data_IF_429579712769
#
_entry.id   IF_429579712769
#
_cell.length_a   1.000
_cell.length_b   1.000
_cell.length_c   1.000
_cell.angle_alpha   90.00
_cell.angle_beta   90.00
_cell.angle_gamma   90.00
#
_symmetry.space_group_name_H-M   'P 1'
#
loop_
_entity.id
_entity.type
_entity.pdbx_description
1 polymer ?
#
# COMPACT_ATOMS: atom_id res chain seq x y z
N UNK A 1 -23.20 -8.02 -17.62
CA UNK A 1 -22.64 -6.64 -17.28
C UNK A 1 -23.62 -5.96 -16.58
N UNK A 2 -24.58 -5.84 -16.75
CA UNK A 2 -25.70 -5.22 -15.56
C UNK A 2 -25.77 -5.84 -13.95
N UNK A 3 -25.20 -6.78 -13.47
CA UNK A 3 -25.15 -7.29 -12.10
C UNK A 3 -24.07 -6.59 -11.98
N UNK A 4 -22.60 -6.60 -12.68
CA UNK A 4 -21.31 -5.80 -12.65
C UNK A 4 -21.59 -4.58 -11.57
N UNK A 5 -22.16 -3.87 -12.67
CA UNK A 5 -22.35 -2.09 -12.63
C UNK A 5 -22.93 -2.10 -11.26
N UNK A 6 -24.40 -2.87 -11.19
CA UNK A 6 -25.06 -2.58 -10.03
C UNK A 6 -24.03 -2.80 -8.56
N UNK A 7 -23.66 -4.04 -8.83
CA UNK A 7 -22.65 -4.30 -7.19
C UNK A 7 -21.65 -3.20 -6.96
N UNK A 8 -20.76 -2.34 -8.41
CA UNK A 8 -19.86 -1.52 -8.10
C UNK A 8 -20.25 -0.17 -8.19
N UNK A 9 -21.52 0.21 -8.27
CA UNK A 9 -22.47 1.50 -7.86
C UNK A 9 -22.81 1.15 -6.45
N UNK A 10 -23.34 0.16 -5.82
CA UNK A 10 -23.18 -0.08 -4.29
C UNK A 10 -21.95 0.15 -3.54
N UNK A 11 -20.75 -0.43 -4.16
CA UNK A 11 -19.42 -0.16 -3.33
C UNK A 11 -18.88 1.25 -3.21
N UNK A 12 -19.13 1.80 -4.25
CA UNK A 12 -18.94 2.95 -4.44
C UNK A 12 -19.77 3.96 -3.33
N UNK A 13 -21.12 3.80 -3.45
CA UNK A 13 -21.86 4.16 -2.09
C UNK A 13 -21.52 4.27 -0.74
N UNK A 14 -20.98 2.60 -0.73
CA UNK A 14 -20.28 2.05 0.71
C UNK A 14 -19.19 3.38 1.13
N UNK A 15 -18.32 3.30 -0.21
CA UNK A 15 -17.03 3.86 -0.24
C UNK A 15 -17.23 5.08 0.69
N UNK A 16 -17.97 6.11 -0.14
CA UNK A 16 -18.22 7.41 0.08
C UNK A 16 -18.78 8.01 1.01
N UNK A 17 -19.72 7.02 1.75
CA UNK A 17 -20.45 7.29 3.34
C UNK A 17 -19.39 6.56 3.91
N UNK A 18 -18.18 5.99 3.60
CA UNK A 18 -17.24 5.13 4.88
C UNK A 18 -16.73 6.53 5.52
N UNK A 19 -16.49 6.45 6.83
CA UNK A 19 -15.72 7.35 7.60
C UNK A 19 -14.39 7.11 7.63
N UNK A 20 -13.83 5.52 7.17
CA UNK A 20 -12.44 4.73 7.07
C UNK A 20 -12.16 5.22 5.36
N UNK A 21 -13.13 5.64 4.76
CA UNK A 21 -12.13 6.45 3.39
C UNK A 21 -11.53 8.00 4.03
N UNK A 22 -12.26 8.26 4.90
CA UNK A 22 -11.73 10.14 5.18
C UNK A 22 -10.52 9.90 5.90
N UNK A 23 -10.67 8.95 6.93
CA UNK A 23 -9.72 8.27 7.83
C UNK A 23 -8.54 8.23 7.51
N UNK A 24 -8.29 7.27 6.19
CA UNK A 24 -7.04 6.61 5.42
C UNK A 24 -6.25 8.07 4.67
N UNK A 25 -7.51 8.47 3.91
CA UNK A 25 -6.65 9.78 3.33
C UNK A 25 -5.56 10.90 4.34
N UNK A 26 -6.49 11.68 5.35
CA UNK A 26 -6.21 11.78 6.44
C UNK A 26 -4.46 11.46 6.76
N UNK A 27 -4.51 10.40 6.81
CA UNK A 27 -3.68 9.29 7.99
C UNK A 27 -2.37 9.31 6.57
N UNK A 28 -2.49 9.33 5.03
CA UNK A 28 -1.95 9.33 3.76
C UNK A 28 -1.58 10.62 3.85
N UNK A 29 -1.94 11.55 4.06
CA UNK A 29 -1.60 13.07 3.81
C UNK A 29 -0.43 13.17 5.11
N UNK A 30 -1.06 13.02 6.53
CA UNK A 30 0.48 12.98 7.38
C UNK A 30 1.35 12.20 7.27
N UNK A 31 1.33 11.26 6.28
CA UNK A 31 3.11 10.74 6.39
C UNK A 31 3.96 11.56 5.78
N UNK A 32 3.76 11.75 4.41
CA UNK A 32 4.72 12.98 3.66
C UNK A 32 4.72 14.48 4.71
N UNK A 33 3.98 14.64 5.53
CA UNK A 33 3.95 15.97 5.99
C UNK A 33 4.66 15.75 7.08
N UNK A 34 5.34 14.42 7.84
CA UNK A 34 6.39 13.77 8.95
C UNK A 34 7.30 13.81 8.15
N UNK A 35 7.81 13.14 6.80
CA UNK A 35 8.76 13.15 5.95
C UNK A 35 9.20 14.08 6.24
N UNK A 36 8.57 15.11 5.51
CA UNK A 36 9.18 16.84 5.33
C UNK A 36 9.46 17.54 6.31
N UNK A 37 8.38 17.23 7.37
CA UNK A 37 9.14 17.21 8.98
C UNK A 37 10.86 17.59 8.92
N UNK A 38 10.75 15.90 8.89
CA UNK A 38 11.99 15.24 9.18
C UNK A 38 13.06 15.89 8.27
N UNK A 39 12.72 16.22 7.02
CA UNK A 39 13.79 16.40 6.08
C UNK A 39 14.15 18.19 6.11
N UNK A 40 13.17 19.20 6.79
CA UNK A 40 13.26 20.24 7.38
C UNK A 40 14.27 20.42 8.39
N UNK A 41 14.00 19.54 9.55
CA UNK A 41 15.01 19.63 10.92
C UNK A 41 16.53 19.23 9.95
N UNK A 42 16.45 18.22 9.57
CA UNK A 42 17.94 17.89 8.99
C UNK A 42 18.56 18.71 7.81
N UNK A 43 17.95 19.99 7.16
CA UNK A 43 18.19 21.20 7.08
C UNK A 43 18.84 22.37 7.93
N UNK A 44 18.25 22.02 9.31
CA UNK A 44 18.63 22.66 10.34
C UNK A 44 19.16 22.07 11.40
N UNK A 45 20.24 21.83 11.58
CA UNK A 45 20.79 20.71 12.83
C UNK A 45 21.04 21.37 13.94
N UNK A 46 20.90 23.18 13.72
CA UNK A 46 20.57 23.81 15.49
C UNK A 46 19.22 23.57 15.81
N UNK A 47 18.12 23.70 15.21
CA UNK A 47 16.60 23.00 15.68
C UNK A 47 16.75 21.74 16.02
N UNK A 48 17.53 20.81 14.98
CA UNK A 48 17.63 19.32 15.55
C UNK A 48 17.93 19.02 16.98
N UNK A 49 18.97 20.15 17.63
CA UNK A 49 19.63 19.69 18.51
C UNK A 49 18.79 19.68 19.44
N UNK A 50 17.94 20.72 19.56
CA UNK A 50 16.64 21.27 20.37
C UNK A 50 15.65 20.31 20.18
N UNK A 51 15.29 19.58 19.32
CA UNK A 51 14.58 18.60 19.20
C UNK A 51 14.60 16.87 19.87
N UNK A 52 15.66 17.07 20.06
CA UNK A 52 16.17 15.37 20.90
C UNK A 52 15.69 14.47 20.09
N UNK A 53 15.05 13.41 20.02
CA UNK A 53 14.58 12.54 19.00
C UNK A 53 14.19 12.51 18.09
N UNK A 54 13.53 13.90 17.72
CA UNK A 54 13.76 14.11 15.98
C UNK A 54 14.54 14.67 15.34
N UNK A 55 15.77 15.39 15.91
CA UNK A 55 17.17 15.73 15.41
C UNK A 55 17.86 14.05 15.06
N UNK A 56 17.78 13.25 16.16
CA UNK A 56 18.78 12.29 16.18
C UNK A 56 17.84 10.89 14.91
N UNK A 57 16.57 11.07 14.23
CA UNK A 57 16.19 10.60 13.33
C UNK A 57 16.25 11.02 12.36
N UNK A 58 15.82 13.03 12.21
CA UNK A 58 16.44 13.70 10.51
C UNK A 58 17.54 13.39 10.55
N UNK A 59 18.90 12.89 10.95
CA UNK A 59 19.87 12.53 10.68
C UNK A 59 20.04 11.03 9.56
N UNK A 60 19.24 10.66 9.59
CA UNK A 60 18.81 9.00 9.07
C UNK A 60 18.36 9.77 7.56
N UNK A 61 18.12 11.10 7.11
CA UNK A 61 17.76 11.56 6.17
C UNK A 61 19.05 11.91 4.81
N UNK A 62 20.33 11.59 5.93
CA UNK A 62 21.66 12.00 5.59
C UNK A 62 22.13 12.80 4.04
N UNK A 63 21.47 12.64 3.46
CA UNK A 63 21.67 14.58 2.28
C UNK A 63 20.40 14.86 2.27
N UNK A 64 20.60 16.59 2.30
CA UNK A 64 19.51 17.64 2.09
C UNK A 64 19.55 17.71 0.87
N UNK A 65 18.95 16.33 -0.07
CA UNK A 65 18.51 16.64 -1.28
C UNK A 65 17.45 16.08 -2.39
N UNK A 66 17.15 16.16 -3.14
CA UNK A 66 16.19 15.62 -4.01
C UNK A 66 15.59 14.08 -4.30
N UNK A 67 17.27 13.45 -4.35
CA UNK A 67 17.41 12.27 -4.39
C UNK A 67 17.40 11.82 -3.36
N UNK A 68 17.61 11.85 -2.01
CA UNK A 68 17.39 11.39 -1.26
C UNK A 68 16.00 10.98 -0.75
N UNK A 69 15.13 12.34 -1.01
CA UNK A 69 13.93 12.60 -0.24
C UNK A 69 13.06 11.47 -1.60
N UNK A 70 13.46 11.56 -2.73
CA UNK A 70 12.38 11.25 -3.88
C UNK A 70 12.72 9.06 -3.61
N UNK A 71 14.02 8.73 -3.22
CA UNK A 71 14.34 7.72 -2.62
C UNK A 71 13.34 7.32 -1.24
N UNK A 72 12.83 8.03 -0.54
CA UNK A 72 12.83 7.79 0.59
C UNK A 72 10.83 7.82 0.28
N UNK A 73 10.26 8.28 -0.53
CA UNK A 73 9.62 8.42 -0.43
C UNK A 73 8.85 6.85 -1.73
N UNK A 74 9.89 6.51 -2.12
CA UNK A 74 9.51 5.26 -2.78
C UNK A 74 9.54 4.18 -1.56
N UNK A 75 10.64 4.03 -0.62
CA UNK A 75 10.70 3.00 0.08
C UNK A 75 8.89 3.21 1.28
N UNK A 76 9.10 4.71 1.31
CA UNK A 76 7.36 5.39 1.99
C UNK A 76 6.76 4.42 1.72
N UNK A 77 6.26 4.19 0.19
CA UNK A 77 4.69 3.46 -0.44
C UNK A 77 5.15 1.98 -0.71
N UNK A 78 6.34 1.34 -0.73
CA UNK A 78 6.28 0.36 -0.33
C UNK A 78 5.93 -0.54 1.20
N UNK A 79 6.74 0.78 2.12
CA UNK A 79 6.08 0.09 3.64
C UNK A 79 4.92 0.60 4.15
N UNK A 80 4.47 1.38 3.86
CA UNK A 80 3.51 2.42 4.66
C UNK A 80 2.33 1.88 3.58
N UNK A 81 2.11 1.58 2.25
CA UNK A 81 1.52 1.17 1.26
C UNK A 81 1.05 -0.34 1.26
N UNK A 82 1.75 -1.32 2.13
CA UNK A 82 1.85 -2.62 2.16
C UNK A 82 0.79 -2.99 3.50
N UNK A 83 0.66 -2.12 4.40
CA UNK A 83 -0.02 -1.89 5.94
C UNK A 83 -1.04 -1.17 5.46
N UNK A 84 -1.37 0.23 4.72
CA UNK A 84 -2.49 0.48 4.49
C UNK A 84 -3.17 -0.09 3.64
N UNK A 85 -2.72 -0.08 2.33
CA UNK A 85 -3.54 -1.12 1.15
C UNK A 85 -4.07 -2.40 1.53
N UNK A 86 -3.19 -3.09 2.84
CA UNK A 86 -4.04 -4.20 2.95
C UNK A 86 -5.16 -3.70 4.21
N UNK A 87 -4.61 -2.42 4.96
CA UNK A 87 -5.89 -2.06 5.91
C UNK A 87 -7.22 -2.00 4.78
N UNK A 88 -7.36 -1.24 3.55
CA UNK A 88 -7.93 -0.93 2.84
C UNK A 88 -8.57 -2.47 2.16
N UNK A 89 -7.95 -3.33 1.68
CA UNK A 89 -8.59 -4.77 1.32
C UNK A 89 -8.85 -4.86 2.59
N UNK A 90 -8.58 -5.23 4.21
CA UNK A 90 -8.90 -6.31 4.76
C UNK A 90 -10.45 -5.37 5.48
N UNK A 91 -10.46 -4.07 4.99
CA UNK A 91 -11.61 -3.36 5.49
C UNK A 91 -13.02 -3.52 4.24
N UNK A 92 -12.23 -4.00 3.10
CA UNK A 92 -13.76 -3.89 2.31
C UNK A 92 -14.14 -5.27 2.25
N UNK A 93 -13.27 -6.09 2.53
CA UNK A 93 -13.44 -7.68 1.98
C UNK A 93 -14.17 -8.31 3.56
N UNK A 94 -13.67 -7.56 5.00
CA UNK A 94 -13.68 -7.91 6.57
C UNK A 94 -15.29 -6.78 7.08
N UNK A 95 -15.53 -6.17 6.50
CA UNK A 95 -16.65 -5.28 7.15
C UNK A 95 -17.89 -5.95 7.16
N UNK A 96 -18.78 -6.92 6.05
CA UNK A 96 -19.42 -7.69 5.77
C UNK A 96 -20.06 -8.50 7.13
N UNK A 97 -18.84 -9.02 7.37
CA UNK A 97 -18.47 -9.98 8.35
C UNK A 97 -18.65 -9.15 9.82
N UNK A 98 -18.49 -8.63 10.02
CA UNK A 98 -18.79 -7.77 10.92
C UNK A 98 -19.97 -6.98 11.48
N UNK A 99 -20.29 -6.80 10.09
CA UNK A 99 -21.82 -6.20 10.39
C UNK A 99 -22.85 -6.87 10.76
N UNK A 100 -22.13 -8.12 9.87
CA UNK A 100 -23.31 -9.44 9.87
C UNK A 100 -24.19 -9.32 8.76
N UNK A 101 -23.77 -8.43 7.50
CA UNK A 101 -24.55 -8.36 6.16
C UNK A 101 -24.34 -9.38 5.12
N UNK A 102 -23.11 -9.99 5.25
CA UNK A 102 -23.17 -11.25 4.35
C UNK A 102 -23.54 -12.02 3.48
N UNK A 103 -24.47 -12.64 4.17
CA UNK A 103 -25.94 -13.38 4.01
C UNK A 103 -27.01 -12.37 3.25
N UNK A 104 -27.32 -11.48 3.94
CA UNK A 104 -27.74 -10.18 3.08
C UNK A 104 -27.49 -9.49 1.72
N UNK A 105 -26.39 -9.54 1.76
CA UNK A 105 -25.38 -9.67 0.00
C UNK A 105 -25.14 -10.91 -0.70
N UNK A 106 -25.17 -11.93 -0.35
CA UNK A 106 -25.78 -12.95 -1.24
C UNK A 106 -27.02 -13.76 -1.27
N UNK A 107 -28.22 -13.39 -0.68
CA UNK A 107 -28.95 -13.28 -1.54
C UNK A 107 -29.76 -12.91 -2.24
N UNK A 108 -29.20 -11.71 -2.92
CA UNK A 108 -29.47 -10.30 -3.78
C UNK A 108 -29.31 -11.53 -4.72
N UNK A 109 -29.61 -10.97 -6.22
CA UNK A 109 -30.41 -11.77 -7.37
C UNK A 109 -28.82 -10.99 -8.41
N UNK A 110 -27.27 -11.18 -8.19
CA UNK A 110 -26.08 -10.87 -8.28
C UNK A 110 -25.12 -12.11 -8.01
N UNK A 111 -24.40 -12.29 -9.87
CA UNK A 111 -23.31 -13.26 -9.22
C UNK A 111 -22.50 -12.88 -8.01
N UNK A 112 -21.91 -14.11 -6.99
CA UNK A 112 -20.82 -13.43 -6.30
C UNK A 112 -19.23 -13.14 -6.55
N UNK A 113 -19.06 -13.97 -8.17
CA UNK A 113 -17.78 -13.11 -8.53
C UNK A 113 -18.09 -11.91 -8.63
N UNK A 114 -18.95 -11.35 -9.58
CA UNK A 114 -19.27 -9.43 -9.55
C UNK A 114 -19.43 -8.63 -8.47
N UNK A 115 -19.90 -9.24 -7.11
CA UNK A 115 -19.49 -8.79 -6.20
C UNK A 115 -18.21 -8.74 -5.70
N UNK A 116 -17.57 -9.88 -5.88
CA UNK A 116 -16.05 -9.46 -5.21
C UNK A 116 -14.92 -8.87 -6.27
N UNK A 117 -15.45 -8.82 -7.53
CA UNK A 117 -14.42 -8.37 -8.29
C UNK A 117 -15.05 -6.89 -8.43
N UNK A 118 -16.20 -6.19 -8.16
CA UNK A 118 -16.68 -4.78 -7.51
C UNK A 118 -15.91 -4.43 -6.96
N UNK A 119 -15.42 -5.43 -5.50
CA UNK A 119 -15.02 -4.96 -4.60
C UNK A 119 -13.25 -4.54 -4.46
N UNK A 120 -13.21 -5.76 -5.51
CA UNK A 120 -11.50 -5.31 -6.04
C UNK A 120 -10.98 -4.34 -6.47
N UNK A 121 -12.24 -3.79 -7.47
CA UNK A 121 -12.41 -2.60 -8.46
C UNK A 121 -12.37 -1.23 -7.22
N UNK A 122 -13.05 -1.53 -5.82
CA UNK A 122 -12.59 -0.13 -5.53
C UNK A 122 -11.81 -0.32 -4.70
N UNK A 123 -11.13 -1.22 -4.31
CA UNK A 123 -9.98 -1.16 -3.47
C UNK A 123 -8.61 -0.64 -4.55
N UNK A 124 -8.43 -1.24 -5.65
CA UNK A 124 -7.67 -0.58 -6.20
C UNK A 124 -8.06 0.93 -6.51
N UNK A 125 -9.35 1.40 -7.25
CA UNK A 125 -9.57 2.94 -6.99
C UNK A 125 -9.14 3.38 -6.13
N UNK A 126 -9.45 2.82 -4.63
CA UNK A 126 -9.02 3.69 -3.42
C UNK A 126 -7.65 3.57 -3.40
N UNK A 127 -6.93 2.48 -3.33
CA UNK A 127 -5.10 2.96 -3.07
C UNK A 127 -4.56 3.04 -4.25
N UNK A 128 -4.82 3.49 -5.50
CA UNK A 128 -4.43 4.19 -6.55
C UNK A 128 -4.50 5.90 -5.93
N UNK A 129 -5.86 6.39 -5.53
CA UNK A 129 -6.01 7.32 -5.02
C UNK A 129 -5.08 7.41 -3.94
N UNK A 130 -4.89 6.69 -2.90
CA UNK A 130 -3.90 7.34 -2.19
C UNK A 130 -2.56 7.23 -2.43
N UNK A 131 -2.04 6.73 -3.28
CA UNK A 131 -0.89 6.74 -3.89
C UNK A 131 -0.40 8.10 -4.80
N UNK A 132 -1.45 8.53 -5.49
CA UNK A 132 -1.88 9.83 -6.04
C UNK A 132 -1.64 11.24 -4.60
N UNK A 133 -2.29 10.45 -3.70
CA UNK A 133 -2.10 11.89 -2.22
C UNK A 133 -1.19 11.52 -1.65
N UNK A 134 -0.20 10.59 -2.08
CA UNK A 134 1.25 10.75 -1.35
C UNK A 134 1.91 11.66 -2.39
N UNK A 135 2.23 11.16 -3.42
CA UNK A 135 2.69 11.71 -4.41
C UNK A 135 2.66 12.81 -4.32
N UNK A 136 1.61 14.15 -4.68
CA UNK A 136 1.25 15.31 -4.60
C UNK A 136 1.40 16.14 -3.33
N UNK A 137 0.94 15.16 -2.25
CA UNK A 137 1.65 15.81 -0.64
C UNK A 137 3.37 16.15 -0.57
N UNK A 138 4.00 14.90 -1.03
CA UNK A 138 5.11 14.79 -0.92
C UNK A 138 5.95 16.23 -1.75
N UNK A 139 5.70 15.88 -2.66
CA UNK A 139 6.25 16.75 -3.94
C UNK A 139 5.71 18.02 -3.41
N UNK A 140 4.52 18.51 -3.05
CA UNK A 140 4.20 19.70 -2.71
C UNK A 140 5.17 20.47 -1.58
N UNK A 141 5.04 19.30 -0.94
CA UNK A 141 5.77 19.67 0.54
C UNK A 141 7.57 20.08 0.45
N UNK A 142 8.35 19.12 -0.52
CA UNK A 142 9.74 19.42 -0.85
C UNK A 142 9.73 20.85 -1.60
N UNK A 143 8.80 20.75 -2.34
CA UNK A 143 9.14 22.51 -2.96
C UNK A 143 8.59 23.21 -1.55
N UNK A 144 8.02 23.34 -0.83
CA UNK A 144 7.95 24.33 0.08
C UNK A 144 8.94 24.37 1.46
N UNK A 145 9.15 23.28 1.56
CA UNK A 145 10.77 23.30 2.34
C UNK A 145 11.95 23.98 1.08
N UNK A 146 11.95 23.99 -0.13
CA UNK A 146 12.88 24.62 -1.14
C UNK A 146 14.33 23.23 -0.65
N UNK A 147 14.11 22.33 -1.10
CA UNK A 147 14.55 21.29 -1.11
C UNK A 147 15.72 21.31 -2.33
N UNK A 148 17.33 21.12 -2.30
CA UNK A 148 18.14 21.35 -3.20
C UNK A 148 17.85 20.49 -4.09
N UNK A 149 18.76 20.37 -5.57
CA UNK A 149 19.38 19.37 -6.65
C UNK A 149 18.01 18.77 -7.20
N UNK A 150 16.87 19.67 -7.51
CA UNK A 150 15.85 18.97 -8.25
C UNK A 150 16.54 18.97 -9.74
N UNK A 151 16.18 17.80 -10.13
CA UNK A 151 16.38 17.70 -11.98
C UNK A 151 14.55 17.03 -12.42
N UNK A 152 14.52 17.33 -14.19
CA UNK A 152 13.45 16.58 -14.33
C UNK A 152 14.16 14.78 -14.89
N UNK A 153 15.07 14.74 -14.75
CA UNK A 153 15.68 13.72 -15.21
C UNK A 153 15.22 12.16 -13.53
N UNK A 154 15.75 12.94 -12.72
CA UNK A 154 15.73 12.42 -10.94
C UNK A 154 14.39 11.91 -11.20
N UNK A 155 13.44 13.15 -11.47
CA UNK A 155 11.87 12.86 -11.66
C UNK A 155 11.28 12.33 -12.14
N UNK A 156 11.35 11.75 -13.61
CA UNK A 156 11.29 10.60 -14.18
C UNK A 156 11.80 9.27 -13.76
N UNK A 157 13.26 9.28 -12.90
CA UNK A 157 13.28 7.92 -12.62
C UNK A 157 12.74 7.35 -11.66
N UNK A 158 12.50 8.62 -10.78
CA UNK A 158 11.60 8.82 -9.32
C UNK A 158 10.08 8.23 -10.22
N UNK A 159 9.73 8.86 -10.39
CA UNK A 159 7.97 8.73 -10.89
C UNK A 159 7.96 7.04 -11.66
N UNK A 160 8.87 6.73 -12.57
CA UNK A 160 8.84 5.13 -12.99
C UNK A 160 8.52 3.86 -11.96
N UNK A 161 9.87 4.14 -10.62
CA UNK A 161 9.73 3.39 -10.08
C UNK A 161 8.87 3.62 -8.80
N UNK A 162 7.94 4.89 -8.28
CA UNK A 162 6.96 4.81 -7.55
C UNK A 162 5.42 4.39 -8.31
N UNK A 163 5.36 4.03 -9.51
CA UNK A 163 4.03 3.54 -9.95
C UNK A 163 4.60 2.36 -10.31
N UNK A 164 5.54 2.00 -10.55
CA UNK A 164 5.91 0.08 -10.14
C UNK A 164 5.94 -0.16 -9.27
N UNK A 165 6.41 0.41 -8.28
CA UNK A 165 6.45 -0.02 -6.55
C UNK A 165 4.63 0.05 -6.24
N UNK A 166 4.01 0.90 -6.20
CA UNK A 166 2.69 1.44 -6.32
C UNK A 166 1.82 0.25 -6.71
N UNK A 167 2.03 -0.12 -8.10
CA UNK A 167 1.47 -1.48 -8.57
C UNK A 167 1.98 -2.72 -8.32
N UNK A 168 2.86 -3.10 -7.58
CA UNK A 168 2.68 -4.46 -7.41
C UNK A 168 2.41 -4.27 -5.53
N UNK A 169 2.91 -3.06 -4.50
CA UNK A 169 1.81 -3.32 -3.56
C UNK A 169 0.86 -3.30 -3.21
N UNK A 170 -0.10 -2.66 -4.55
CA UNK A 170 -1.63 -2.73 -4.89
C UNK A 170 -1.74 -4.64 -5.55
N UNK A 171 -1.37 -5.22 -5.70
CA UNK A 171 -1.33 -6.14 -6.89
C UNK A 171 -1.29 -7.36 -5.17
N UNK A 172 -0.52 -6.79 -4.07
CA UNK A 172 0.28 -7.67 -3.27
C UNK A 172 -1.19 -7.51 -2.29
N UNK A 173 -2.05 -6.87 -2.14
CA UNK A 173 -3.15 -6.58 -1.25
C UNK A 173 -4.44 -8.15 -2.05
N UNK A 174 -4.53 -8.47 -2.96
CA UNK A 174 -5.14 -9.64 -2.94
C UNK A 174 -5.24 -10.87 -2.26
N UNK A 175 -4.04 -11.20 -1.80
CA UNK A 175 -4.33 -12.54 -0.70
C UNK A 175 -5.17 -11.45 0.86
N UNK A 176 -5.05 -10.51 0.99
CA UNK A 176 -5.57 -10.21 1.92
C UNK A 176 -7.44 -10.26 2.05
N UNK A 177 -7.64 -10.06 0.83
CA UNK A 177 -9.04 -10.19 0.60
C UNK A 177 -9.53 -11.46 1.10
N UNK A 178 -8.45 -12.65 0.70
CA UNK A 178 -8.77 -14.08 1.40
C UNK A 178 -8.78 -13.70 2.82
N UNK A 179 -7.42 -13.94 2.84
CA UNK A 179 -7.64 -14.25 4.43
C UNK A 179 -8.53 -13.24 5.39
N UNK A 180 -9.44 -11.71 4.80
CA UNK A 180 -10.15 -11.39 5.19
C UNK A 180 -11.76 -12.25 5.38
N UNK A 181 -11.57 -12.76 4.00
CA UNK A 181 -12.94 -13.81 3.78
C UNK A 181 -12.58 -14.89 4.62
N UNK A 182 -12.18 -15.63 4.91
CA UNK A 182 -11.91 -16.84 5.22
C UNK A 182 -11.87 -16.30 7.07
N UNK A 183 -10.91 -15.42 7.38
CA UNK A 183 -11.15 -15.07 8.97
C UNK A 183 -12.49 -14.57 9.49
N UNK A 184 -13.34 -14.27 8.25
CA UNK A 184 -14.48 -13.40 9.02
C UNK A 184 -14.23 -12.61 9.70
N UNK A 185 -13.62 -11.09 9.08
CA UNK A 185 -13.26 -10.20 9.71
C UNK A 185 -12.31 -9.19 9.53
N UNK A 186 -11.68 -8.50 9.82
CA UNK A 186 -10.70 -7.81 9.74
C UNK A 186 -9.51 -7.74 10.46
N UNK A 187 -9.26 -8.53 11.82
CA UNK A 187 -8.24 -9.10 12.62
C UNK A 187 -7.66 -9.20 11.98
N UNK A 188 -7.42 -10.86 11.63
CA UNK A 188 -7.05 -11.88 10.82
C UNK A 188 -6.16 -11.29 9.71
N UNK A 189 -7.25 -10.44 8.96
CA UNK A 189 -6.22 -9.77 7.40
C UNK A 189 -5.19 -8.96 8.24
N UNK A 190 -5.36 -8.35 9.20
CA UNK A 190 -4.61 -7.06 9.66
C UNK A 190 -3.37 -7.72 10.28
N UNK A 191 -3.39 -8.63 11.01
CA UNK A 191 -2.53 -9.79 11.63
C UNK A 191 -1.57 -10.76 10.13
N UNK A 192 -2.01 -10.92 9.31
CA UNK A 192 -1.46 -11.26 8.01
C UNK A 192 -0.14 -9.87 7.50
N UNK A 193 -1.54 -9.05 7.43
CA UNK A 193 -0.15 -7.74 6.80
C UNK A 193 0.80 -7.90 7.26
N UNK A 194 0.30 -7.39 8.90
CA UNK A 194 1.93 -7.19 9.96
C UNK A 194 2.85 -8.23 9.51
N UNK A 195 2.19 -9.68 10.09
CA UNK A 195 3.36 -9.84 9.43
C UNK A 195 4.58 -10.58 8.39
N UNK A 196 3.69 -10.41 7.52
CA UNK A 196 3.94 -10.37 6.28
C UNK A 196 5.08 -8.70 6.04
N UNK A 197 4.50 -7.93 6.41
CA UNK A 197 5.95 -6.92 6.56
C UNK A 197 6.86 -7.60 7.41
N UNK A 198 6.45 -8.18 8.49
CA UNK A 198 8.20 -8.05 9.70
C UNK A 198 8.62 -9.30 8.54
N UNK A 199 8.19 -10.09 7.72
CA UNK A 199 8.62 -11.26 7.04
C UNK A 199 9.61 -10.43 5.93
N UNK A 200 8.70 -9.34 5.50
CA UNK A 200 9.32 -8.84 4.30
C UNK A 200 10.33 -8.20 4.85
N UNK A 201 11.13 -7.45 5.88
CA UNK A 201 12.15 -6.90 5.79
C UNK A 201 13.16 -7.89 7.02
N UNK A 202 12.86 -8.78 7.06
CA UNK A 202 13.77 -10.13 8.22
C UNK A 202 14.23 -10.68 6.83
N UNK A 203 13.57 -10.79 5.37
CA UNK A 203 13.63 -11.55 4.23
C UNK A 203 15.14 -10.70 3.73
N UNK A 204 14.37 -9.70 3.37
CA UNK A 204 15.68 -8.22 2.93
C UNK A 204 16.63 -8.32 3.63
N UNK A 205 16.76 -8.63 4.96
CA UNK A 205 17.85 -8.34 5.60
C UNK A 205 18.93 -9.64 5.16
N UNK A 206 18.59 -10.59 4.98
CA UNK A 206 19.01 -11.89 4.90
C UNK A 206 19.30 -11.94 3.52
N UNK A 207 19.16 -11.07 2.18
CA UNK A 207 19.45 -11.14 1.13
C UNK A 207 18.93 -11.86 0.81
N UNK A 208 17.93 -12.27 0.77
CA UNK A 208 16.69 -12.57 0.15
C UNK A 208 15.40 -12.13 -0.57
N UNK A 209 15.12 -10.40 -0.25
CA UNK A 209 14.25 -9.91 -0.84
C UNK A 209 13.78 -10.31 -2.30
N UNK A 210 14.71 -11.00 -3.34
CA UNK A 210 14.09 -10.89 -4.21
C UNK A 210 13.25 -12.51 -4.60
N UNK A 211 13.02 -13.36 -3.76
CA UNK A 211 12.47 -14.05 -3.51
C UNK A 211 11.01 -14.39 -2.75
N UNK A 212 11.11 -13.13 -2.28
CA UNK A 212 9.84 -13.17 -1.00
C UNK A 212 8.83 -12.14 -1.80
N UNK A 213 7.50 -12.12 -1.98
CA UNK A 213 6.36 -11.33 -2.55
C UNK A 213 6.50 -9.97 -2.10
N UNK A 214 6.36 -9.95 -0.92
CA UNK A 214 6.17 -8.83 -0.13
C UNK A 214 7.35 -7.92 0.42
N UNK A 215 8.32 -8.99 0.01
CA UNK A 215 9.80 -7.63 -0.06
C UNK A 215 9.83 -7.11 -1.64
N UNK A 216 9.62 -7.44 -2.69
CA UNK A 216 9.55 -7.47 -3.55
C UNK A 216 9.25 -5.52 -3.94
N UNK A 217 8.58 -5.02 -3.71
CA UNK A 217 8.58 -3.49 -4.22
C UNK A 217 9.37 -2.62 -3.14
N UNK A 218 9.97 -3.29 -1.90
CA UNK A 218 10.83 -2.91 -0.70
C UNK A 218 12.03 -2.46 -1.50
N UNK A 219 12.48 -3.28 -2.39
CA UNK A 219 13.63 -4.05 -2.90
C UNK A 219 13.96 -3.06 -3.80
N UNK A 220 13.17 -2.78 -4.83
CA UNK A 220 13.21 -2.54 -5.58
C UNK A 220 13.14 -0.45 -5.75
N UNK A 221 12.75 -0.19 -4.12
CA UNK A 221 13.51 1.42 -3.70
C UNK A 221 14.82 0.93 -3.34
N UNK A 222 16.03 0.07 -3.44
CA UNK A 222 16.49 0.56 -2.84
C UNK A 222 17.97 0.66 -3.91
N UNK A 223 18.99 1.47 -3.68
CA UNK A 223 19.92 2.27 -4.69
C UNK A 223 20.29 0.60 -5.26
N UNK A 224 20.81 0.96 -7.18
CA UNK A 224 21.03 -0.11 -7.77
C UNK A 224 22.37 -0.16 -7.51
N UNK A 225 22.48 -1.76 -7.79
CA UNK A 225 24.13 -2.68 -6.91
C UNK A 225 24.48 -2.87 -5.31
N UNK A 226 23.54 -2.69 -5.19
CA UNK A 226 22.63 -3.06 -3.36
C UNK A 226 23.31 -4.93 -3.56
N UNK A 227 24.16 -5.89 -3.19
CA UNK A 227 24.37 -7.02 -2.80
C UNK A 227 23.35 -7.58 -2.57
N UNK A 228 22.88 -8.60 -3.07
CA UNK A 228 21.33 -9.37 -2.71
C UNK A 228 20.15 -8.56 -3.11
N UNK A 229 19.93 -7.53 -3.23
CA UNK A 229 19.04 -6.99 -3.63
C UNK A 229 18.62 -6.67 -5.52
N UNK A 230 18.85 -7.21 -6.25
CA UNK A 230 19.07 -7.51 -7.20
C UNK A 230 17.64 -8.13 -7.61
N UNK A 231 16.66 -7.30 -8.23
CA UNK A 231 15.26 -7.50 -9.08
C UNK A 231 15.42 -8.55 -10.45
N UNK A 232 14.76 -9.70 -10.78
CA UNK A 232 15.00 -10.57 -11.59
C UNK A 232 14.00 -10.84 -11.99
N UNK A 233 13.37 -11.23 -13.09
CA UNK A 233 12.48 -11.48 -13.96
C UNK A 233 11.61 -12.21 -13.20
N UNK A 234 11.49 -13.76 -12.65
CA UNK A 234 11.26 -14.18 -11.66
C UNK A 234 10.32 -13.49 -10.27
N UNK A 235 11.19 -12.06 -9.62
CA UNK A 235 10.66 -11.25 -8.99
C UNK A 235 9.39 -10.75 -8.36
N UNK A 236 9.00 -10.47 -10.45
CA UNK A 236 7.58 -10.31 -10.53
C UNK A 236 6.62 -10.88 -11.01
N UNK A 237 7.55 -11.77 -11.38
CA UNK A 237 6.18 -13.13 -11.51
C UNK A 237 5.67 -13.60 -10.21
N UNK A 238 6.20 -13.75 -9.06
CA UNK A 238 5.92 -14.46 -8.03
C UNK A 238 4.94 -13.01 -7.22
N UNK A 239 5.25 -12.22 -7.54
CA UNK A 239 3.76 -11.06 -7.35
C UNK A 239 2.77 -11.38 -8.06
N UNK A 240 2.78 -11.52 -9.40
CA UNK A 240 1.74 -12.02 -9.90
C UNK A 240 0.70 -12.97 -10.01
N UNK A 241 1.53 -14.24 -9.68
CA UNK A 241 1.51 -15.40 -8.96
C UNK A 241 0.58 -15.63 -7.66
N UNK A 242 1.50 -14.76 -7.06
CA UNK A 242 1.04 -14.21 -5.40
C UNK A 242 -0.31 -13.26 -5.51
N UNK A 243 -0.18 -12.52 -6.33
CA UNK A 243 -1.73 -11.91 -6.27
C UNK A 243 -2.89 -12.56 -6.91
N UNK A 244 -2.54 -13.39 -7.86
CA UNK A 244 -3.80 -14.47 -8.85
C UNK A 244 -4.42 -15.26 -8.10
N UNK A 245 -3.34 -15.80 -7.07
CA UNK A 245 -3.36 -16.96 -5.78
C UNK A 245 -4.66 -16.40 -4.92
N UNK A 246 -4.30 -15.43 -4.72
CA UNK A 246 -5.00 -14.21 -3.57
C UNK A 246 -6.66 -14.22 -3.95
N UNK A 247 -6.67 -13.66 -5.53
CA UNK A 247 -7.83 -13.36 -5.70
C UNK A 247 -8.98 -14.22 -6.36
N UNK A 248 -7.95 -15.33 -7.28
CA UNK A 248 -8.97 -16.82 -6.87
C UNK A 248 -9.28 -17.43 -5.92
N UNK A 249 -8.36 -17.25 -4.89
CA UNK A 249 -8.74 -17.87 -3.57
C UNK A 249 -10.09 -17.31 -3.20
N UNK A 250 -9.92 -15.73 -3.03
CA UNK A 250 -10.94 -14.95 -2.77
C UNK A 250 -12.51 -15.42 -3.58
N UNK A 251 -12.53 -15.28 -5.01
CA UNK A 251 -13.53 -15.93 -5.00
C UNK A 251 -14.19 -17.28 -5.15
N UNK A 252 -13.17 -18.23 -5.10
CA UNK A 252 -13.87 -19.73 -4.75
C UNK A 252 -14.10 -19.71 -3.27
N UNK A 253 -13.47 -18.98 -2.45
CA UNK A 253 -14.08 -19.14 -1.06
C UNK A 253 -15.66 -18.49 -1.37
N UNK A 254 -15.68 -17.37 -1.79
CA UNK A 254 -17.20 -16.83 -1.94
C UNK A 254 -18.04 -16.79 -2.39
N UNK A 255 -17.47 -18.45 -3.57
CA UNK A 255 -18.57 -18.70 -3.99
C UNK A 255 -19.12 -20.63 -3.10
N UNK A 256 -18.05 -21.26 -2.92
CA UNK A 256 -18.23 -22.14 -2.16
C UNK A 256 -18.26 -22.45 -0.79
N UNK A 257 -18.10 -21.31 -0.20
CA UNK A 257 -17.43 -21.51 1.52
C UNK A 257 -19.24 -21.75 1.85
N UNK A 258 -19.50 -22.29 3.28
CA UNK A 258 -20.78 -21.64 3.69
C UNK A 258 -20.49 -20.31 4.62
N UNK A 259 -21.19 -19.53 4.30
CA UNK A 259 -21.21 -17.76 5.27
C UNK A 259 -22.77 -18.17 6.48
N UNK A 260 -21.60 -18.39 7.19
CA UNK A 260 -22.29 -18.47 8.47
C UNK A 260 -22.54 -17.09 9.63
#
# INVERSE_FOLDING_TARGET
MKNFTAALVTECMKLRRSKIFWITIVFFIFVPLMMGLLMLVAQHPEIGEKLGLVGAKAKLFGENNWEGYLTMLNQLVATIGLIGFGFVTSWVFGREYIDRTITNILCLPVSRTAIVTAKFSIVVLWCLLLVLIILVAGISIGYLIGIPGWSDQLFSQFFSKYILISGLTILLSSPVAFIASYGRGIIAALAFVILMLIMSQFIALVGLGPYFPWAVPGVLSVPEGTEGMELFYGSYLIVIITSLAGFLGTITWWRYADQK
#
